data_IF_666261433319
#
_entry.id   IF_666261433319
#
_cell.length_a   1.000
_cell.length_b   1.000
_cell.length_c   1.000
_cell.angle_alpha   90.00
_cell.angle_beta   90.00
_cell.angle_gamma   90.00
#
_symmetry.space_group_name_H-M   'P 1'
#
loop_
_entity.id
_entity.type
_entity.pdbx_description
1 polymer ?
#
# COMPACT_ATOMS: atom_id res chain seq x y z
N UNK A 1 31.16 77.03 -72.92
CA UNK A 1 31.02 76.24 -72.73
C UNK A 1 31.16 75.03 -71.48
N UNK A 2 32.62 74.50 -71.37
CA UNK A 2 32.77 73.52 -70.43
C UNK A 2 32.08 73.98 -69.12
N UNK A 3 32.09 75.35 -68.49
CA UNK A 3 31.26 75.66 -67.32
C UNK A 3 30.15 75.48 -67.24
N UNK A 4 29.27 75.95 -68.47
CA UNK A 4 27.86 76.05 -68.20
C UNK A 4 27.59 74.77 -68.26
N UNK A 5 28.32 73.64 -69.52
CA UNK A 5 27.98 72.21 -68.89
C UNK A 5 28.31 71.58 -67.90
N UNK A 6 28.88 71.69 -66.75
CA UNK A 6 29.22 71.14 -65.45
C UNK A 6 27.82 71.98 -64.53
N UNK A 7 27.47 73.43 -64.90
CA UNK A 7 26.50 74.37 -63.88
C UNK A 7 25.20 72.94 -64.48
N UNK A 8 24.81 72.79 -65.34
CA UNK A 8 23.42 72.48 -66.31
C UNK A 8 23.42 71.03 -65.51
N UNK A 9 24.55 70.18 -65.82
CA UNK A 9 24.81 69.03 -65.13
C UNK A 9 24.77 68.86 -63.60
N UNK A 10 25.16 69.74 -62.60
CA UNK A 10 24.60 69.88 -61.32
C UNK A 10 23.48 70.29 -61.26
N UNK A 11 23.15 71.45 -61.93
CA UNK A 11 21.26 71.61 -61.89
C UNK A 11 20.45 70.14 -62.00
N UNK A 12 20.99 69.49 -62.71
CA UNK A 12 20.13 68.43 -63.30
C UNK A 12 20.18 66.94 -61.64
N UNK A 13 21.23 67.15 -61.71
CA UNK A 13 21.39 66.05 -60.20
C UNK A 13 20.95 66.84 -59.41
N UNK A 14 21.00 68.07 -59.06
CA UNK A 14 20.02 68.86 -57.58
C UNK A 14 18.48 68.62 -58.48
N UNK A 15 18.16 68.94 -59.11
CA UNK A 15 16.93 68.48 -59.59
C UNK A 15 16.05 66.84 -59.35
N UNK A 16 16.96 66.09 -60.03
CA UNK A 16 16.89 64.78 -58.79
C UNK A 16 16.89 64.49 -57.88
N UNK A 17 17.52 65.20 -56.94
CA UNK A 17 17.94 65.16 -55.09
C UNK A 17 16.37 65.67 -54.77
N UNK A 18 15.76 66.93 -55.96
CA UNK A 18 14.77 67.86 -55.32
C UNK A 18 13.55 66.86 -55.03
N UNK A 19 13.51 66.41 -56.58
CA UNK A 19 12.28 65.45 -56.54
C UNK A 19 11.92 64.31 -55.84
N UNK A 20 13.44 63.37 -55.48
CA UNK A 20 13.84 62.92 -54.33
C UNK A 20 13.26 62.89 -52.96
N UNK A 21 13.82 64.34 -52.30
CA UNK A 21 13.42 64.90 -51.35
C UNK A 21 11.96 65.50 -51.39
N UNK A 22 11.16 65.73 -52.49
CA UNK A 22 9.66 66.00 -52.04
C UNK A 22 8.98 64.79 -52.06
N UNK A 23 9.45 63.25 -52.56
CA UNK A 23 8.67 62.50 -52.17
C UNK A 23 8.66 61.85 -50.74
N UNK A 24 9.78 62.06 -50.45
CA UNK A 24 10.24 61.96 -49.06
C UNK A 24 9.72 62.61 -48.03
N UNK A 25 9.67 63.80 -48.22
CA UNK A 25 8.89 64.76 -47.30
C UNK A 25 7.30 64.76 -47.51
N UNK A 26 6.98 63.88 -48.24
CA UNK A 26 5.08 63.91 -48.64
C UNK A 26 4.52 63.47 -47.25
N UNK A 27 3.79 64.27 -46.73
CA UNK A 27 3.48 63.77 -45.32
C UNK A 27 2.13 62.40 -45.81
N UNK A 28 1.94 62.04 -46.93
CA UNK A 28 1.24 60.58 -46.89
C UNK A 28 2.32 59.70 -47.37
N UNK A 29 3.52 59.98 -48.04
CA UNK A 29 4.18 59.08 -47.28
C UNK A 29 4.55 58.44 -46.01
N UNK A 30 5.02 59.84 -45.59
CA UNK A 30 5.77 59.60 -44.40
C UNK A 30 4.65 59.00 -42.83
N UNK A 31 3.60 58.99 -43.41
CA UNK A 31 2.51 58.98 -42.70
C UNK A 31 1.85 56.99 -42.79
N UNK A 32 1.89 56.65 -44.16
CA UNK A 32 2.05 55.30 -44.56
C UNK A 32 3.04 54.58 -44.19
N UNK A 33 4.67 55.34 -44.49
CA UNK A 33 5.62 54.38 -43.60
C UNK A 33 5.12 54.35 -41.75
N UNK A 34 4.92 55.22 -41.31
CA UNK A 34 4.72 55.58 -39.83
C UNK A 34 3.52 54.35 -39.67
N UNK A 35 2.48 54.80 -40.37
CA UNK A 35 1.94 53.42 -39.98
C UNK A 35 1.69 52.04 -40.61
N UNK A 36 2.97 51.49 -41.16
CA UNK A 36 2.90 50.04 -41.21
C UNK A 36 4.46 49.97 -40.37
N UNK A 37 4.98 50.57 -39.62
CA UNK A 37 6.55 50.79 -38.57
C UNK A 37 5.40 50.52 -37.34
N UNK A 38 3.86 51.39 -37.09
CA UNK A 38 2.85 50.72 -35.94
C UNK A 38 2.57 49.31 -36.12
N UNK A 39 2.03 48.76 -37.46
CA UNK A 39 1.36 47.73 -37.72
C UNK A 39 2.69 46.72 -37.75
N UNK A 40 4.02 46.71 -37.85
CA UNK A 40 5.11 46.12 -37.53
C UNK A 40 5.59 45.51 -36.20
N UNK A 41 5.65 46.94 -35.39
CA UNK A 41 5.31 46.93 -33.93
C UNK A 41 4.53 46.01 -32.96
N UNK A 42 3.18 46.46 -33.72
CA UNK A 42 1.62 45.24 -33.07
C UNK A 42 2.30 44.00 -33.51
N UNK A 43 2.51 43.83 -34.32
CA UNK A 43 2.61 42.17 -35.20
C UNK A 43 3.96 41.71 -34.29
N UNK A 44 5.04 42.14 -33.75
CA UNK A 44 6.03 41.65 -32.92
C UNK A 44 5.93 41.39 -31.57
N UNK A 45 4.59 42.16 -30.93
CA UNK A 45 4.65 42.35 -29.90
C UNK A 45 3.07 41.18 -30.12
N UNK A 46 2.48 40.73 -30.63
CA UNK A 46 1.48 39.55 -30.65
C UNK A 46 2.02 38.84 -30.75
N UNK A 47 3.48 38.11 -31.33
CA UNK A 47 4.38 37.23 -31.67
C UNK A 47 5.22 36.76 -30.67
N UNK A 48 5.72 37.89 -29.93
CA UNK A 48 5.97 37.63 -28.32
C UNK A 48 5.33 37.23 -27.38
N UNK A 49 3.99 37.49 -27.51
CA UNK A 49 2.44 37.42 -26.63
C UNK A 49 2.77 36.02 -26.64
N UNK A 50 2.39 35.76 -28.04
CA UNK A 50 2.04 33.81 -27.90
C UNK A 50 3.16 33.39 -28.09
N UNK A 51 4.54 33.56 -28.08
CA UNK A 51 5.64 32.89 -27.64
C UNK A 51 5.50 32.42 -26.53
N UNK A 52 5.25 33.80 -25.40
CA UNK A 52 5.23 33.64 -24.65
C UNK A 52 3.92 32.44 -23.73
N UNK A 53 2.88 33.14 -23.95
CA UNK A 53 2.11 32.23 -23.74
C UNK A 53 2.19 30.47 -23.90
N UNK A 54 2.51 30.15 -25.18
CA UNK A 54 2.45 29.15 -25.28
C UNK A 54 3.91 28.33 -24.65
N UNK A 55 5.21 28.67 -24.18
CA UNK A 55 5.70 28.40 -23.58
C UNK A 55 5.12 27.82 -22.24
N UNK A 56 4.55 29.07 -21.29
CA UNK A 56 3.61 28.77 -20.62
C UNK A 56 3.04 27.65 -20.49
N UNK A 57 2.09 27.23 -21.37
CA UNK A 57 1.50 26.33 -21.30
C UNK A 57 1.74 24.78 -21.56
N UNK A 58 2.96 25.16 -23.00
CA UNK A 58 3.81 23.73 -22.48
C UNK A 58 4.40 23.37 -21.28
N UNK A 59 5.17 24.15 -20.56
CA UNK A 59 5.53 24.39 -18.84
C UNK A 59 4.60 23.64 -18.26
N UNK A 60 3.02 24.23 -17.88
CA UNK A 60 2.22 23.67 -16.99
C UNK A 60 1.79 22.44 -17.52
N UNK A 61 1.98 21.90 -19.14
CA UNK A 61 1.92 20.60 -19.78
C UNK A 61 2.48 19.53 -19.04
N UNK A 62 4.04 19.82 -19.16
CA UNK A 62 5.22 19.34 -18.84
C UNK A 62 4.90 19.10 -17.29
N UNK A 63 4.95 19.63 -16.21
CA UNK A 63 4.92 20.13 -15.34
C UNK A 63 3.40 18.97 -14.44
N UNK A 64 1.93 19.14 -15.37
CA UNK A 64 1.02 18.08 -14.85
C UNK A 64 1.49 16.75 -15.18
N UNK A 65 2.48 16.58 -16.32
CA UNK A 65 2.20 15.13 -16.64
C UNK A 65 3.30 14.62 -15.35
N UNK A 66 4.68 15.51 -14.64
CA UNK A 66 5.45 15.41 -14.11
C UNK A 66 4.82 14.79 -12.41
N UNK A 67 3.86 15.60 -11.99
CA UNK A 67 2.87 15.58 -11.30
C UNK A 67 2.26 13.69 -11.10
N UNK A 68 1.32 13.66 -12.15
CA UNK A 68 1.01 12.57 -12.38
C UNK A 68 1.96 11.26 -12.84
N UNK A 69 3.01 11.76 -13.02
CA UNK A 69 3.87 10.77 -12.84
C UNK A 69 4.42 10.36 -11.44
N UNK A 70 4.98 11.46 -10.64
CA UNK A 70 5.79 11.02 -9.71
C UNK A 70 4.68 10.72 -8.20
N UNK A 71 2.84 11.47 -8.72
CA UNK A 71 1.87 10.44 -8.25
C UNK A 71 1.68 8.88 -8.32
N UNK A 72 1.73 8.57 -9.66
CA UNK A 72 1.89 7.32 -10.03
C UNK A 72 3.07 6.20 -9.23
N UNK A 73 4.07 6.71 -9.59
CA UNK A 73 5.15 6.60 -8.99
C UNK A 73 5.27 6.20 -7.61
N UNK A 74 4.62 7.54 -6.91
CA UNK A 74 4.33 7.40 -5.24
C UNK A 74 3.25 5.93 -4.87
N UNK A 75 2.51 5.73 -5.45
CA UNK A 75 1.43 4.29 -5.36
C UNK A 75 2.58 3.09 -5.65
N UNK A 76 2.92 2.87 -6.73
CA UNK A 76 3.94 2.10 -7.24
C UNK A 76 4.57 1.12 -5.81
N UNK A 77 5.42 2.45 -5.69
CA UNK A 77 6.34 2.48 -4.22
C UNK A 77 5.95 2.20 -2.77
N UNK A 78 4.63 2.53 -2.84
CA UNK A 78 3.42 2.16 -1.68
C UNK A 78 3.13 0.30 -1.69
N UNK A 79 3.10 0.39 -2.85
CA UNK A 79 2.18 -1.16 -3.42
C UNK A 79 3.82 -2.08 -3.14
N UNK A 80 4.91 -1.86 -3.65
CA UNK A 80 6.03 -2.33 -3.48
C UNK A 80 6.33 -2.80 -2.38
N UNK A 81 6.16 -1.93 -1.38
CA UNK A 81 6.53 -1.97 0.40
C UNK A 81 5.64 -2.60 1.06
N UNK A 82 4.39 -2.89 0.19
CA UNK A 82 3.46 -3.87 0.99
C UNK A 82 3.78 -4.92 0.29
N UNK A 83 4.25 -5.74 -0.51
CA UNK A 83 4.43 -6.81 -1.05
C UNK A 83 5.40 -6.91 -0.82
N UNK A 84 6.84 -6.11 -0.23
CA UNK A 84 8.08 -6.80 0.46
C UNK A 84 8.15 -7.33 1.55
N UNK A 85 6.84 -6.09 2.50
CA UNK A 85 6.86 -6.61 3.78
C UNK A 85 6.00 -7.81 4.01
N UNK A 86 5.02 -8.17 3.44
CA UNK A 86 4.26 -9.83 3.24
C UNK A 86 5.32 -10.82 2.95
N UNK A 87 6.10 -10.53 1.92
CA UNK A 87 7.51 -10.98 1.91
C UNK A 87 8.22 -11.22 2.68
N UNK A 88 8.42 -10.37 3.60
CA UNK A 88 9.85 -10.62 4.53
C UNK A 88 9.21 -11.45 5.76
N UNK A 89 7.52 -11.25 6.43
CA UNK A 89 6.62 -11.54 7.32
C UNK A 89 6.61 -13.72 6.97
N UNK A 90 6.66 -13.63 5.38
CA UNK A 90 6.39 -15.40 5.00
C UNK A 90 7.24 -15.77 5.10
N UNK A 91 8.35 -15.34 5.40
CA UNK A 91 10.40 -15.43 5.49
C UNK A 91 10.36 -15.89 6.68
N UNK A 92 9.84 -14.73 7.60
CA UNK A 92 9.74 -15.31 9.27
C UNK A 92 9.20 -16.56 9.50
N UNK A 93 7.74 -16.80 9.31
CA UNK A 93 6.76 -17.60 9.41
C UNK A 93 7.76 -19.13 9.11
N UNK A 94 8.61 -18.75 7.78
CA UNK A 94 9.44 -19.86 7.44
C UNK A 94 10.30 -20.55 8.84
N UNK A 95 11.60 -18.97 8.61
CA UNK A 95 12.32 -19.48 9.37
C UNK A 95 11.43 -20.16 11.14
N UNK A 96 10.20 -19.29 11.43
CA UNK A 96 10.40 -19.75 12.97
C UNK A 96 9.99 -21.43 12.82
N UNK A 97 9.01 -21.97 11.51
CA UNK A 97 8.45 -23.75 11.25
C UNK A 97 9.83 -24.28 11.29
N UNK A 98 11.37 -23.64 10.43
CA UNK A 98 12.26 -24.20 10.43
C UNK A 98 12.81 -24.74 11.91
N UNK A 99 13.03 -23.64 12.89
CA UNK A 99 13.29 -23.72 14.24
C UNK A 99 12.65 -24.95 14.96
N UNK A 100 11.32 -24.98 14.90
CA UNK A 100 9.93 -25.76 15.37
C UNK A 100 10.45 -27.52 14.81
N UNK A 101 10.73 -26.98 13.70
CA UNK A 101 11.14 -28.91 13.08
C UNK A 101 12.79 -29.25 13.46
N UNK A 102 13.38 -28.10 13.73
CA UNK A 102 15.06 -28.75 14.36
C UNK A 102 14.49 -28.87 15.41
N UNK A 103 13.70 -28.49 16.48
CA UNK A 103 13.53 -28.87 18.15
C UNK A 103 13.02 -29.98 17.95
N UNK A 104 11.50 -30.30 17.12
CA UNK A 104 10.91 -31.33 16.89
C UNK A 104 11.75 -32.71 16.75
N UNK A 105 13.17 -32.54 15.67
CA UNK A 105 13.78 -33.35 15.76
C UNK A 105 14.85 -33.54 16.68
N UNK A 106 15.38 -33.01 17.22
CA UNK A 106 16.12 -32.89 18.44
C UNK A 106 15.66 -33.89 19.70
N UNK A 107 14.51 -33.18 20.08
CA UNK A 107 13.41 -33.91 21.03
C UNK A 107 12.94 -35.40 20.48
N UNK A 108 13.31 -35.42 19.31
CA UNK A 108 12.38 -37.28 18.27
C UNK A 108 14.03 -38.17 19.14
N UNK A 109 14.85 -37.15 18.86
CA UNK A 109 16.38 -38.02 18.80
C UNK A 109 17.02 -38.66 20.56
N UNK A 110 17.12 -37.57 21.11
CA UNK A 110 16.63 -38.06 22.49
C UNK A 110 15.76 -38.95 22.87
N UNK A 111 13.86 -38.68 22.34
CA UNK A 111 13.41 -40.54 22.76
C UNK A 111 13.61 -41.62 22.12
N UNK A 112 14.48 -41.17 20.94
CA UNK A 112 14.83 -42.74 20.54
C UNK A 112 16.02 -43.64 21.10
N UNK A 113 17.03 -42.25 21.73
CA UNK A 113 18.06 -42.67 22.25
C UNK A 113 17.19 -43.53 23.77
N UNK A 114 16.60 -42.51 24.58
CA UNK A 114 15.72 -43.12 25.55
C UNK A 114 15.17 -44.80 25.26
N UNK A 115 14.23 -44.91 24.46
CA UNK A 115 14.18 -46.15 23.67
C UNK A 115 15.68 -47.28 23.56
N UNK A 116 16.44 -47.19 23.17
CA UNK A 116 17.23 -47.63 23.36
C UNK A 116 18.15 -48.09 24.76
N UNK A 117 18.18 -46.92 25.42
CA UNK A 117 18.78 -47.54 26.65
C UNK A 117 17.32 -48.43 27.37
N UNK A 118 16.26 -48.32 27.28
CA UNK A 118 15.52 -49.04 27.95
C UNK A 118 15.41 -51.01 27.46
N UNK A 119 15.46 -50.68 26.03
CA UNK A 119 15.83 -51.92 25.43
C UNK A 119 17.37 -52.48 25.66
N UNK A 120 18.62 -51.91 25.68
CA UNK A 120 19.62 -52.63 26.53
C UNK A 120 19.30 -52.38 28.18
N UNK A 121 18.66 -52.41 28.78
CA UNK A 121 18.17 -52.42 30.27
C UNK A 121 17.41 -53.83 29.95
N UNK A 122 16.54 -53.90 29.52
CA UNK A 122 15.99 -55.31 29.47
C UNK A 122 16.78 -56.43 29.18
N UNK A 123 17.64 -56.34 27.98
CA UNK A 123 18.31 -57.21 27.48
C UNK A 123 19.54 -57.88 28.36
N UNK A 124 19.90 -56.79 29.43
CA UNK A 124 20.81 -56.57 30.62
C UNK A 124 20.12 -57.80 31.37
N UNK A 125 18.98 -57.42 31.82
CA UNK A 125 18.08 -57.87 32.57
C UNK A 125 17.90 -59.24 32.15
N UNK A 126 17.79 -59.74 31.11
CA UNK A 126 17.31 -61.29 30.87
C UNK A 126 18.29 -61.94 30.72
N UNK A 127 19.50 -61.46 30.45
CA UNK A 127 21.40 -62.37 30.67
C UNK A 127 21.40 -62.36 32.13
N UNK A 128 21.20 -61.55 32.66
CA UNK A 128 21.13 -61.76 34.08
C UNK A 128 20.16 -62.66 34.80
N UNK A 129 19.09 -63.16 34.43
CA UNK A 129 17.92 -64.06 34.88
C UNK A 129 18.34 -65.37 34.36
N UNK A 130 18.32 -65.43 32.95
CA UNK A 130 19.34 -66.58 32.66
C UNK A 130 20.40 -67.07 33.18
N UNK A 131 21.69 -66.62 33.24
CA UNK A 131 22.59 -66.93 34.60
C UNK A 131 22.16 -67.19 35.45
N UNK A 132 21.70 -66.53 36.44
CA UNK A 132 20.83 -67.13 37.34
C UNK A 132 20.16 -68.32 37.52
N UNK A 133 19.71 -68.44 36.55
CA UNK A 133 18.78 -69.94 36.29
C UNK A 133 19.81 -71.03 36.20
N UNK A 134 20.98 -70.90 35.52
CA UNK A 134 21.76 -72.01 35.38
C UNK A 134 23.08 -71.94 36.49
N UNK A 135 22.46 -70.94 37.47
CA UNK A 135 23.60 -71.26 38.88
C UNK A 135 24.97 -70.04 38.88
N UNK A 136 25.33 -69.38 36.95
CA UNK A 136 26.14 -68.54 36.81
C UNK A 136 25.97 -67.19 37.67
N UNK A 137 26.76 -66.59 38.58
CA UNK A 137 27.39 -65.96 39.21
C UNK A 137 27.58 -64.34 38.44
N UNK A 138 27.42 -63.33 37.39
CA UNK A 138 27.81 -62.41 37.09
C UNK A 138 28.91 -61.76 38.39
N UNK A 139 29.78 -60.99 37.96
CA UNK A 139 30.77 -59.98 39.10
C UNK A 139 29.52 -59.22 39.10
N UNK A 140 28.98 -58.63 40.53
CA UNK A 140 27.97 -57.79 41.10
C UNK A 140 28.90 -56.29 41.20
N UNK A 141 30.18 -56.13 41.03
CA UNK A 141 30.89 -54.92 40.37
C UNK A 141 30.43 -54.78 38.88
N UNK A 142 30.41 -55.27 38.29
CA UNK A 142 29.73 -55.00 36.64
C UNK A 142 28.58 -55.33 36.53
N UNK A 143 28.09 -55.25 37.64
CA UNK A 143 26.44 -54.89 36.95
C UNK A 143 26.10 -53.81 37.41
N UNK A 144 26.68 -53.34 38.99
CA UNK A 144 26.48 -51.82 39.11
C UNK A 144 26.94 -50.68 38.63
N UNK A 145 28.25 -50.99 38.15
CA UNK A 145 28.60 -50.05 37.16
C UNK A 145 27.56 -49.72 35.74
N UNK A 146 27.10 -50.78 35.48
CA UNK A 146 26.35 -50.66 33.84
C UNK A 146 25.38 -50.11 34.82
N UNK A 147 24.23 -50.45 35.97
CA UNK A 147 23.21 -49.15 36.10
C UNK A 147 23.31 -48.18 36.37
N UNK A 148 24.73 -47.72 36.44
CA UNK A 148 25.14 -46.48 37.10
C UNK A 148 25.27 -45.56 36.26
N UNK A 149 25.95 -46.32 34.89
CA UNK A 149 26.12 -45.48 33.95
C UNK A 149 25.02 -45.29 33.09
N UNK A 150 24.12 -46.36 32.57
CA UNK A 150 22.93 -46.55 32.12
C UNK A 150 21.83 -45.33 32.89
N UNK A 151 21.78 -45.31 34.45
CA UNK A 151 21.12 -44.35 35.00
C UNK A 151 21.66 -42.73 34.22
N UNK A 152 23.39 -42.91 34.59
CA UNK A 152 23.25 -41.61 34.49
C UNK A 152 23.08 -40.91 32.38
N UNK A 153 22.82 -42.08 31.92
CA UNK A 153 22.81 -41.95 30.04
C UNK A 153 21.46 -41.64 30.36
N UNK A 154 20.34 -41.98 31.06
CA UNK A 154 18.84 -41.87 30.93
C UNK A 154 18.31 -40.70 31.46
N UNK A 155 19.19 -40.66 32.30
CA UNK A 155 18.76 -38.92 33.31
C UNK A 155 19.21 -37.91 32.39
N UNK A 156 20.74 -38.05 31.63
CA UNK A 156 20.98 -36.91 30.80
C UNK A 156 19.92 -36.37 29.34
N UNK A 157 19.32 -38.09 29.14
CA UNK A 157 18.41 -37.82 28.11
C UNK A 157 16.83 -37.79 28.04
N UNK A 158 16.78 -37.41 29.56
CA UNK A 158 15.30 -37.36 29.82
C UNK A 158 15.78 -35.70 30.23
N UNK A 159 17.01 -35.09 30.63
CA UNK A 159 16.86 -33.59 31.05
C UNK A 159 16.20 -32.76 29.84
N UNK A 160 17.46 -33.88 28.45
CA UNK A 160 17.39 -33.10 27.17
C UNK A 160 15.85 -33.14 26.67
N UNK A 161 14.98 -33.74 26.81
CA UNK A 161 13.60 -34.24 26.34
C UNK A 161 12.79 -33.43 27.14
N UNK A 162 13.22 -33.04 28.37
CA UNK A 162 12.12 -32.05 28.83
C UNK A 162 12.61 -30.75 28.31
N UNK A 163 14.01 -30.09 28.22
CA UNK A 163 14.26 -28.92 27.48
C UNK A 163 14.02 -28.66 26.34
N UNK A 164 13.89 -29.47 25.65
CA UNK A 164 13.76 -29.57 24.10
C UNK A 164 11.82 -29.57 24.13
N UNK A 165 11.23 -30.46 25.46
CA UNK A 165 9.90 -30.09 25.81
C UNK A 165 9.54 -28.40 25.96
N UNK A 166 9.90 -27.84 26.84
CA UNK A 166 9.85 -27.00 27.34
C UNK A 166 9.97 -25.68 25.87
N UNK A 167 11.10 -25.70 25.49
CA UNK A 167 11.57 -24.92 24.06
C UNK A 167 10.76 -25.00 22.95
N UNK A 168 10.12 -26.22 22.30
CA UNK A 168 8.86 -26.53 21.46
C UNK A 168 7.47 -25.95 22.54
N UNK A 169 7.37 -25.61 23.60
CA UNK A 169 6.15 -25.30 24.32
C UNK A 169 6.23 -23.62 24.04
N UNK A 170 7.43 -23.06 24.36
CA UNK A 170 7.45 -21.26 24.40
C UNK A 170 7.37 -20.96 23.25
N UNK A 171 8.26 -21.67 22.03
CA UNK A 171 7.69 -21.27 20.55
C UNK A 171 6.20 -21.24 19.97
N UNK A 172 5.73 -22.35 20.32
CA UNK A 172 4.25 -22.19 20.23
C UNK A 172 3.99 -21.19 20.61
N UNK A 173 3.85 -20.95 21.96
CA UNK A 173 3.19 -19.88 22.61
C UNK A 173 3.07 -18.66 21.97
N UNK A 174 5.01 -18.13 21.79
CA UNK A 174 5.30 -16.96 20.92
C UNK A 174 4.59 -17.04 19.47
N UNK A 175 4.63 -17.96 18.90
CA UNK A 175 4.11 -18.37 17.25
C UNK A 175 2.23 -17.61 17.49
N UNK A 176 2.01 -18.10 18.62
CA UNK A 176 0.30 -17.35 18.89
C UNK A 176 -0.09 -16.51 19.16
N UNK A 177 1.14 -16.22 20.21
CA UNK A 177 0.29 -14.76 20.58
C UNK A 177 0.87 -13.61 19.65
N UNK A 178 1.74 -14.08 18.70
CA UNK A 178 2.09 -13.10 17.48
C UNK A 178 1.03 -12.90 16.29
N UNK A 179 0.44 -14.31 16.02
CA UNK A 179 -0.36 -14.12 15.09
C UNK A 179 -1.55 -13.99 15.59
N UNK A 180 -2.18 -14.15 16.92
CA UNK A 180 -3.34 -13.79 17.90
C UNK A 180 -3.23 -12.10 17.95
N UNK A 181 -2.00 -11.66 18.02
CA UNK A 181 -1.68 -9.62 17.77
C UNK A 181 -2.06 -9.48 16.17
N UNK A 182 -1.45 -10.06 15.01
CA UNK A 182 -1.59 -9.91 13.87
C UNK A 182 -2.98 -10.28 13.78
N UNK A 183 -4.27 -11.16 14.09
CA UNK A 183 -5.38 -10.91 13.69
C UNK A 183 -6.33 -10.21 14.65
N UNK A 184 -5.81 -9.65 15.86
CA UNK A 184 -6.28 -7.97 16.55
C UNK A 184 -5.75 -6.82 15.91
N UNK A 185 -4.56 -7.06 15.00
CA UNK A 185 -4.17 -6.14 14.55
C UNK A 185 -5.33 -5.48 12.83
N UNK A 186 -5.29 -7.11 12.33
CA UNK A 186 -5.81 -7.33 10.84
C UNK A 186 -7.19 -6.80 11.01
N UNK A 187 -8.11 -7.14 11.68
CA UNK A 187 -9.57 -7.14 12.63
C UNK A 187 -10.07 -5.36 12.88
N UNK A 188 -9.06 -5.04 13.63
CA UNK A 188 -9.38 -3.57 14.34
C UNK A 188 -9.34 -2.33 12.70
N UNK A 189 -7.68 -3.03 11.55
CA UNK A 189 -7.78 -2.11 10.78
C UNK A 189 -8.94 -2.11 9.76
N UNK A 190 -9.31 -3.73 9.25
CA UNK A 190 -10.87 -4.00 8.98
C UNK A 190 -11.76 -3.19 9.19
N UNK A 191 -12.07 -3.19 10.58
CA UNK A 191 -13.20 -2.52 11.24
C UNK A 191 -13.23 -1.83 10.96
N UNK A 192 -11.94 -0.57 11.41
CA UNK A 192 -11.92 0.69 10.93
C UNK A 192 -12.01 1.45 9.32
N UNK A 193 -11.47 0.33 9.08
CA UNK A 193 -11.72 0.83 6.56
C UNK A 193 -13.36 0.65 6.66
N UNK A 194 -14.18 -0.94 7.02
CA UNK A 194 -15.37 -0.54 7.41
C UNK A 194 -16.66 0.24 7.72
N UNK A 195 -15.87 0.94 8.80
CA UNK A 195 -16.60 2.12 9.58
C UNK A 195 -16.22 3.60 8.41
N UNK A 196 -15.21 3.37 7.85
CA UNK A 196 -14.91 4.53 6.84
C UNK A 196 -16.00 3.97 5.54
N UNK A 197 -15.86 3.19 5.38
CA UNK A 197 -16.61 2.75 3.93
C UNK A 197 -18.68 2.62 4.51
N UNK A 198 -18.98 2.13 5.43
CA UNK A 198 -20.06 2.41 5.06
C UNK A 198 -20.83 3.69 6.01
N UNK A 199 -19.77 4.48 6.58
CA UNK A 199 -20.77 5.46 7.34
C UNK A 199 -19.88 6.82 7.14
N UNK A 200 -18.70 6.59 6.46
CA UNK A 200 -17.87 8.19 5.32
C UNK A 200 -17.22 8.94 6.47
N UNK A 201 -16.93 8.82 6.89
CA UNK A 201 -15.83 9.75 8.12
C UNK A 201 -16.84 10.41 8.94
N UNK A 202 -16.98 9.16 10.33
CA UNK A 202 -17.62 9.66 11.69
C UNK A 202 -19.19 10.09 11.53
N UNK A 203 -19.87 8.97 11.20
CA UNK A 203 -21.03 9.35 11.52
C UNK A 203 -21.13 9.43 13.30
N UNK A 204 -20.22 9.11 14.09
CA UNK A 204 -20.27 9.40 15.46
C UNK A 204 -20.04 11.04 15.74
N UNK A 205 -19.77 12.16 14.24
CA UNK A 205 -20.15 13.26 15.09
C UNK A 205 -21.89 13.42 15.09
N UNK A 206 -22.79 12.40 15.05
CA UNK A 206 -23.77 12.94 15.69
C UNK A 206 -23.74 12.75 17.36
N UNK A 207 -22.44 12.82 17.90
CA UNK A 207 -22.31 13.52 19.33
C UNK A 207 -21.82 14.96 19.36
N UNK A 208 -21.40 15.14 18.43
CA UNK A 208 -21.02 16.80 17.60
C UNK A 208 -22.41 17.63 17.24
N UNK A 209 -23.54 16.90 16.89
CA UNK A 209 -24.54 17.21 16.22
C UNK A 209 -25.18 18.30 17.07
N UNK A 210 -24.98 17.99 19.02
CA UNK A 210 -25.42 18.63 19.87
C UNK A 210 -24.60 19.34 20.30
N UNK A 211 -23.71 20.08 19.40
CA UNK A 211 -22.67 21.13 20.18
C UNK A 211 -22.70 22.07 19.40
N UNK A 212 -22.86 21.84 17.78
CA UNK A 212 -23.02 23.13 16.75
C UNK A 212 -23.98 23.17 15.99
N UNK A 213 -24.74 23.94 15.58
CA UNK A 213 -26.13 24.47 15.13
C UNK A 213 -25.94 24.00 13.41
N UNK A 214 -24.25 24.83 12.62
CA UNK A 214 -24.26 24.20 11.29
C UNK A 214 -23.84 23.02 11.20
N UNK A 215 -23.45 22.06 11.65
CA UNK A 215 -23.17 21.09 11.96
C UNK A 215 -24.27 19.75 11.52
N UNK A 216 -25.88 20.73 12.65
CA UNK A 216 -26.72 19.82 12.30
C UNK A 216 -27.57 19.96 11.26
N UNK A 217 -27.27 21.21 10.92
CA UNK A 217 -28.01 22.13 9.61
C UNK A 217 -27.26 21.48 8.28
N UNK A 218 -25.82 21.06 8.33
CA UNK A 218 -25.27 20.41 7.11
C UNK A 218 -25.53 18.81 7.35
N UNK A 219 -25.69 18.34 8.12
CA UNK A 219 -26.39 16.73 8.54
C UNK A 219 -27.76 16.77 8.05
N UNK A 220 -28.72 17.31 8.60
CA UNK A 220 -30.40 17.30 7.92
C UNK A 220 -30.24 17.96 6.31
N UNK A 221 -29.90 18.79 5.92
CA UNK A 221 -29.78 19.12 4.39
C UNK A 221 -29.40 18.07 3.47
N UNK A 222 -28.35 16.96 4.15
CA UNK A 222 -27.38 15.82 3.31
C UNK A 222 -28.43 14.86 3.12
N UNK A 223 -29.55 15.14 4.21
CA UNK A 223 -30.56 13.85 4.89
C UNK A 223 -31.69 14.52 3.62
N UNK A 224 -31.73 15.91 3.44
CA UNK A 224 -32.71 16.22 2.75
C UNK A 224 -32.58 16.16 1.50
N UNK A 225 -31.57 16.33 0.77
CA UNK A 225 -31.23 15.55 -0.11
C UNK A 225 -32.05 14.18 -1.04
N UNK A 226 -32.25 13.22 0.06
CA UNK A 226 -33.14 12.10 -0.41
C UNK A 226 -34.34 12.07 -0.14
N UNK A 227 -34.87 13.34 -0.37
CA UNK A 227 -36.39 13.61 0.15
C UNK A 227 -36.91 13.85 -1.48
N UNK A 228 -37.79 12.84 -2.12
CA UNK A 228 -38.14 13.16 -3.49
C UNK A 228 -39.24 14.31 -3.45
N UNK A 229 -39.13 15.20 -4.11
CA UNK A 229 -40.30 16.32 -4.56
C UNK A 229 -41.33 16.31 -5.50
N UNK A 230 -41.21 15.01 -6.10
CA UNK A 230 -42.32 14.53 -6.92
C UNK A 230 -43.79 13.49 -6.21
N UNK A 231 -44.62 13.29 -6.63
CA UNK A 231 -45.70 12.68 -5.55
C UNK A 231 -45.54 10.98 -5.31
N UNK A 232 -44.83 10.78 -5.87
CA UNK A 232 -44.03 9.25 -5.45
C UNK A 232 -43.38 9.22 -3.90
N UNK A 233 -43.27 10.26 -3.61
CA UNK A 233 -43.06 10.20 -1.70
C UNK A 233 -43.82 9.41 -1.25
N UNK A 234 -43.11 8.41 -0.71
CA UNK A 234 -44.60 7.62 0.32
C UNK A 234 -44.37 8.55 1.76
N UNK A 235 -45.51 9.08 2.19
CA UNK A 235 -45.86 9.29 3.38
C UNK A 235 -45.08 8.35 4.90
N UNK A 236 -44.11 9.23 5.52
CA UNK A 236 -43.87 8.47 7.18
C UNK A 236 -45.01 7.64 7.70
N UNK A 237 -45.13 6.52 7.36
CA UNK A 237 -46.08 5.72 7.79
C UNK A 237 -46.21 5.44 9.55
N UNK A 238 -47.73 5.80 9.85
CA UNK A 238 -48.00 6.10 11.18
C UNK A 238 -48.32 4.68 11.61
N UNK A 239 -47.22 4.04 12.04
CA UNK A 239 -47.48 2.83 13.15
C UNK A 239 -45.79 1.98 12.64
N UNK A 240 -46.02 0.71 12.72
CA UNK A 240 -45.13 0.12 13.09
C UNK A 240 -45.11 -1.06 11.34
N UNK A 241 -44.04 -0.23 10.75
CA UNK A 241 -43.34 -1.17 9.35
C UNK A 241 -43.39 -2.47 9.58
N UNK A 242 -44.68 -2.91 9.23
CA UNK A 242 -44.10 -5.31 9.38
C UNK A 242 -43.66 -5.13 8.05
N UNK A 243 -41.97 -5.64 7.94
CA UNK A 243 -41.33 -5.83 6.28
C UNK A 243 -42.28 -7.22 5.75
N UNK A 244 -42.82 -7.17 4.63
CA UNK A 244 -42.96 -8.04 3.93
C UNK A 244 -42.45 -9.18 3.41
N UNK A 245 -43.07 -10.64 3.52
CA UNK A 245 -41.93 -12.09 3.78
C UNK A 245 -41.64 -12.62 2.03
N UNK A 246 -40.61 -13.20 2.71
CA UNK A 246 -39.38 -13.23 3.82
C UNK A 246 -38.46 -11.83 3.58
N UNK A 247 -38.66 -11.61 5.24
CA UNK A 247 -37.48 -10.85 6.24
C UNK A 247 -35.42 -11.67 7.43
N UNK A 248 -35.17 -13.30 8.19
CA UNK A 248 -34.31 -13.95 8.21
C UNK A 248 -35.04 -15.05 7.64
N UNK A 249 -34.80 -16.29 6.63
CA UNK A 249 -33.48 -16.95 6.66
C UNK A 249 -32.53 -15.98 5.51
N UNK A 250 -32.01 -15.11 6.55
CA UNK A 250 -31.22 -14.36 5.58
C UNK A 250 -31.41 -13.35 4.62
N UNK A 251 -32.82 -13.35 4.59
CA UNK A 251 -33.75 -12.94 3.29
C UNK A 251 -33.68 -14.23 2.13
N UNK A 252 -33.77 -15.26 2.70
CA UNK A 252 -34.23 -16.32 1.90
C UNK A 252 -32.99 -16.65 0.88
N UNK A 253 -31.57 -16.35 0.96
CA UNK A 253 -30.63 -16.31 0.31
C UNK A 253 -30.51 -15.70 -0.99
N UNK A 254 -31.30 -14.82 -1.28
CA UNK A 254 -31.29 -13.84 -2.99
C UNK A 254 -32.60 -14.96 -3.79
N UNK A 255 -33.50 -14.83 -3.67
CA UNK A 255 -34.32 -15.36 -4.45
C UNK A 255 -33.64 -15.68 -5.86
N UNK A 256 -33.75 -16.82 -6.38
CA UNK A 256 -33.02 -17.95 -7.19
C UNK A 256 -32.43 -17.34 -8.82
N UNK A 257 -31.56 -17.73 -9.19
CA UNK A 257 -31.35 -17.20 -10.57
C UNK A 257 -32.38 -17.82 -11.41
N UNK A 258 -31.98 -17.31 -12.70
CA UNK A 258 -32.55 -17.61 -14.05
C UNK A 258 -33.89 -17.24 -14.49
N UNK A 259 -34.06 -16.00 -15.02
CA UNK A 259 -34.99 -15.46 -15.57
C UNK A 259 -34.93 -15.45 -17.00
N UNK A 260 -34.48 -16.29 -17.89
CA UNK A 260 -33.87 -16.02 -19.59
C UNK A 260 -33.05 -14.72 -19.74
#
# INVERSE_FOLDING_TARGET
>A
MQWQEKVSACNAVKHEICEILKTIKDADFLNKVKNDLKKRKKKRIREQRRKEEWKKEKSMKEERRARLHAEADSWIRKEQAVIEQEKQEKNLLRDADLILSNVRSKRNDARKYLGILQELQNLRNIKVTIARARGEKLSSATDETFKHDIAKITEHWTTLDREYATEEQELKLMLKTDNEERIEKETKNLFADWENVLFGINILAADQSHKDLDSFILIRTAWDRFISSENDATTIPIGWIVPEKPSSAAWQKCLNKDTS
#
